data_IF_546702134382
#
_entry.id   IF_546702134382
#
_cell.length_a   1.000
_cell.length_b   1.000
_cell.length_c   1.000
_cell.angle_alpha   90.00
_cell.angle_beta   90.00
_cell.angle_gamma   90.00
#
_symmetry.space_group_name_H-M   'P 1'
#
loop_
_entity.id
_entity.type
_entity.pdbx_description
1 polymer ?
#
# COMPACT_ATOMS: atom_id res chain seq x y z
N UNK A 1 32.19 9.48 -11.52
CA UNK A 1 32.21 9.58 -9.90
C UNK A 1 30.92 9.41 -9.26
N UNK A 2 30.22 8.15 -9.78
CA UNK A 2 28.83 8.18 -9.15
C UNK A 2 28.56 8.38 -7.86
N UNK A 3 28.12 9.28 -7.46
CA UNK A 3 27.57 9.70 -5.87
C UNK A 3 26.47 9.26 -5.97
N UNK A 4 26.07 8.16 -5.87
CA UNK A 4 24.77 7.64 -5.95
C UNK A 4 24.53 7.86 -3.89
N UNK A 5 23.73 8.32 -2.89
CA UNK A 5 24.20 8.00 -1.73
C UNK A 5 23.96 7.20 -0.92
N UNK A 6 24.56 6.23 -0.98
CA UNK A 6 24.57 4.54 0.62
C UNK A 6 24.72 5.38 1.61
N UNK A 7 23.67 5.37 1.98
CA UNK A 7 22.89 5.74 3.59
C UNK A 7 22.86 4.21 3.88
N UNK A 8 23.37 3.59 4.48
CA UNK A 8 23.45 2.29 4.95
C UNK A 8 23.31 2.46 6.66
N UNK A 9 22.91 4.06 7.29
CA UNK A 9 22.02 4.15 8.51
C UNK A 9 20.81 4.35 8.23
N UNK A 10 20.32 4.71 7.34
CA UNK A 10 19.05 5.03 6.89
C UNK A 10 18.20 4.12 7.49
N UNK A 11 17.28 4.63 8.36
CA UNK A 11 15.69 3.97 8.92
C UNK A 11 14.42 3.88 8.76
N UNK A 12 14.56 5.74 8.60
CA UNK A 12 13.11 5.74 7.95
C UNK A 12 13.30 6.38 6.91
N UNK A 13 11.98 5.69 5.39
CA UNK A 13 12.37 6.32 4.30
C UNK A 13 10.28 7.13 4.21
N UNK A 14 10.50 8.28 3.95
CA UNK A 14 8.65 8.27 3.43
C UNK A 14 9.41 9.51 2.35
N UNK A 15 8.55 8.72 1.17
CA UNK A 15 8.88 9.37 -0.14
C UNK A 15 7.30 10.24 -0.24
N UNK A 16 7.46 11.21 -0.85
CA UNK A 16 6.21 12.31 -1.78
C UNK A 16 5.62 11.76 -2.69
N UNK A 17 4.57 11.98 -3.01
CA UNK A 17 3.94 12.32 -4.32
C UNK A 17 4.49 13.09 -5.15
N UNK A 18 4.97 12.33 -6.23
CA UNK A 18 5.36 13.08 -7.55
C UNK A 18 6.88 12.53 -7.79
N UNK A 19 7.25 12.13 -6.81
CA UNK A 19 8.81 11.69 -7.27
C UNK A 19 8.12 10.49 -8.08
N UNK A 20 8.72 10.07 -9.66
CA UNK A 20 8.65 8.79 -10.31
C UNK A 20 9.75 8.14 -9.71
N UNK A 21 9.53 7.20 -9.13
CA UNK A 21 11.08 6.20 -8.63
C UNK A 21 11.15 5.95 -9.97
N UNK A 22 12.49 6.28 -10.77
CA UNK A 22 12.83 6.15 -11.60
C UNK A 22 13.41 4.68 -11.21
N UNK A 23 13.97 3.61 -12.20
CA UNK A 23 14.38 2.56 -11.94
C UNK A 23 15.88 2.20 -10.92
N UNK A 24 16.19 3.84 -10.75
CA UNK A 24 17.57 3.57 -10.07
C UNK A 24 17.34 3.35 -8.15
N UNK A 25 15.67 3.53 -7.70
CA UNK A 25 15.84 2.69 -6.36
C UNK A 25 16.25 1.05 -6.33
N UNK A 26 15.65 -0.01 -6.97
CA UNK A 26 16.32 -1.16 -7.37
C UNK A 26 17.68 -1.42 -7.07
N UNK A 27 18.96 -0.35 -7.38
CA UNK A 27 19.98 -0.18 -7.25
C UNK A 27 20.39 0.23 -5.46
N UNK A 28 19.53 1.06 -4.82
CA UNK A 28 19.63 2.02 -3.34
C UNK A 28 19.20 0.98 -2.76
N UNK A 29 18.05 0.25 -2.44
CA UNK A 29 17.91 -0.54 -1.70
C UNK A 29 18.67 -1.73 -1.01
N UNK A 30 19.74 -2.37 -1.66
CA UNK A 30 21.17 -3.81 -1.35
C UNK A 30 21.45 -2.35 -0.09
N UNK A 31 21.51 -1.20 -0.08
CA UNK A 31 22.43 -0.53 0.63
C UNK A 31 21.47 -0.06 2.09
N UNK A 32 19.89 -0.05 1.80
CA UNK A 32 19.48 0.08 3.16
C UNK A 32 18.84 -1.15 4.27
N UNK A 33 20.06 -1.45 4.65
CA UNK A 33 19.50 -3.14 5.35
C UNK A 33 18.91 -2.78 6.90
N UNK A 34 19.22 -1.48 6.96
CA UNK A 34 18.63 -1.12 8.50
C UNK A 34 17.46 -0.33 8.12
N UNK A 35 16.71 -0.41 7.13
CA UNK A 35 15.55 0.35 7.08
C UNK A 35 14.59 -0.39 8.11
N UNK A 36 13.87 0.24 8.70
CA UNK A 36 12.92 0.08 9.60
C UNK A 36 11.38 0.57 9.36
N UNK A 37 11.20 1.91 8.53
CA UNK A 37 9.98 2.29 7.78
C UNK A 37 9.83 2.91 6.83
N UNK A 38 9.39 2.38 5.64
CA UNK A 38 9.00 3.21 4.52
C UNK A 38 7.37 3.18 3.93
N UNK A 39 7.47 4.81 3.54
CA UNK A 39 6.16 5.01 3.34
C UNK A 39 6.22 5.41 1.74
N UNK A 40 5.16 5.09 0.70
CA UNK A 40 5.37 5.79 -0.30
C UNK A 40 3.68 5.58 -0.93
N UNK A 41 3.32 7.38 -1.08
CA UNK A 41 2.33 7.35 -2.11
C UNK A 41 2.19 6.67 -3.27
N UNK A 42 1.09 4.99 -3.32
CA UNK A 42 1.26 4.69 -4.82
C UNK A 42 -0.12 5.17 -5.80
N UNK A 43 0.90 6.41 -6.08
CA UNK A 43 -0.20 7.82 -7.29
C UNK A 43 -0.26 6.31 -8.61
N UNK A 44 -1.30 5.61 -8.69
CA UNK A 44 -2.50 5.42 -9.76
C UNK A 44 -1.82 4.81 -10.84
N UNK A 45 -0.56 4.11 -10.98
CA UNK A 45 0.23 3.90 -12.38
C UNK A 45 1.16 2.86 -11.97
N UNK A 46 0.46 1.19 -12.08
CA UNK A 46 1.39 0.61 -13.06
C UNK A 46 2.46 -0.89 -12.75
N UNK A 47 2.00 -1.49 -11.32
CA UNK A 47 2.99 -2.26 -11.19
C UNK A 47 4.49 -2.28 -10.53
N UNK A 48 4.34 -1.01 -10.08
CA UNK A 48 5.60 -0.71 -9.56
C UNK A 48 6.08 -0.93 -7.88
N UNK A 49 4.87 -1.37 -7.43
CA UNK A 49 4.24 -1.80 -6.05
C UNK A 49 4.71 -3.30 -6.14
N UNK A 50 4.86 -3.92 -7.04
CA UNK A 50 5.15 -5.08 -6.77
C UNK A 50 7.05 -5.58 -7.30
N UNK A 51 7.47 -4.50 -7.78
CA UNK A 51 9.04 -4.55 -7.69
C UNK A 51 9.19 -3.81 -5.95
N UNK A 52 8.74 -2.51 -5.95
CA UNK A 52 9.07 -2.40 -4.92
C UNK A 52 8.91 -3.16 -3.59
N UNK A 53 7.87 -3.55 -3.20
CA UNK A 53 7.35 -4.31 -2.24
C UNK A 53 8.51 -5.93 -2.24
N UNK A 54 8.68 -6.50 -3.12
CA UNK A 54 10.55 -7.58 -3.44
C UNK A 54 11.13 -7.04 -3.47
N UNK A 55 11.83 -5.82 -3.70
CA UNK A 55 13.04 -5.02 -2.88
C UNK A 55 13.10 -5.10 -1.86
N UNK A 56 11.93 -4.40 -1.12
CA UNK A 56 11.97 -4.18 0.57
C UNK A 56 11.92 -5.38 1.10
N UNK A 57 11.47 -6.87 0.58
CA UNK A 57 11.37 -7.58 1.16
C UNK A 57 12.45 -8.54 1.50
N UNK A 58 13.46 -8.13 0.12
CA UNK A 58 15.01 -8.76 -0.49
C UNK A 58 15.81 -8.11 0.30
N UNK A 59 15.89 -6.96 0.54
CA UNK A 59 17.34 -6.26 1.00
C UNK A 59 16.64 -5.66 1.97
N UNK A 60 15.87 -4.96 2.51
CA UNK A 60 15.11 -4.47 4.20
C UNK A 60 14.71 -5.52 4.75
N UNK A 61 15.45 -6.24 5.80
CA UNK A 61 15.46 -7.25 6.67
C UNK A 61 14.17 -7.13 7.75
N UNK A 62 14.91 -5.69 7.94
CA UNK A 62 13.89 -4.62 9.52
C UNK A 62 13.16 -4.04 9.28
N UNK A 63 12.54 -4.36 7.82
CA UNK A 63 11.50 -3.55 7.66
C UNK A 63 10.31 -3.82 8.94
N UNK A 64 9.88 -3.06 9.54
CA UNK A 64 8.55 -3.34 10.14
C UNK A 64 7.44 -2.55 9.72
N UNK A 65 7.31 -1.69 9.09
CA UNK A 65 6.41 -0.18 9.19
C UNK A 65 6.32 -0.27 7.35
N UNK A 66 5.37 0.07 6.86
CA UNK A 66 4.85 0.06 5.76
C UNK A 66 3.83 0.96 5.41
N UNK A 67 3.95 1.78 4.40
CA UNK A 67 2.67 2.52 4.09
C UNK A 67 2.35 2.73 2.66
N UNK A 68 1.75 2.51 2.14
CA UNK A 68 0.76 2.83 0.84
C UNK A 68 -0.23 3.41 0.83
N UNK A 69 -0.54 3.89 -0.01
CA UNK A 69 -1.81 4.53 -0.84
C UNK A 69 -2.24 4.12 -2.02
N UNK A 70 -3.23 2.98 -2.32
CA UNK A 70 -3.64 3.23 -4.18
C UNK A 70 -5.07 2.49 -3.63
N UNK A 71 -4.89 1.74 -5.06
CA UNK A 71 -5.86 0.47 -4.75
C UNK A 71 -5.58 -0.88 -4.24
N UNK A 72 -5.94 -1.34 -3.55
CA UNK A 72 -5.48 -2.99 -2.91
C UNK A 72 -6.74 -3.71 -2.86
N UNK A 73 -6.34 -4.87 -3.72
CA UNK A 73 -7.49 -5.85 -3.84
C UNK A 73 -6.55 -7.10 -3.41
N UNK A 74 -7.04 -8.21 -3.37
CA UNK A 74 -6.68 -9.55 -3.00
C UNK A 74 -5.22 -10.02 -3.36
N UNK A 75 -4.80 -9.35 -4.55
CA UNK A 75 -3.37 -9.79 -5.31
C UNK A 75 -2.48 -9.47 -4.67
N UNK A 76 -2.33 -8.07 -4.83
CA UNK A 76 -1.74 -7.09 -4.17
C UNK A 76 -1.60 -7.24 -2.80
N UNK A 77 -2.52 -7.72 -1.56
CA UNK A 77 -2.61 -7.92 -0.14
C UNK A 77 -1.85 -9.09 -0.28
N UNK A 78 -2.28 -10.00 -0.87
CA UNK A 78 -1.38 -11.20 -0.90
C UNK A 78 0.35 -11.02 -1.41
N UNK A 79 0.57 -10.28 -2.46
CA UNK A 79 1.89 -9.94 -2.73
C UNK A 79 2.63 -9.62 -1.41
N UNK A 80 1.67 -8.20 -0.89
CA UNK A 80 2.76 -7.96 0.31
C UNK A 80 3.08 -8.74 1.36
N UNK A 81 1.71 -9.32 1.95
CA UNK A 81 2.20 -10.67 2.87
C UNK A 81 3.22 -11.66 2.43
N UNK A 82 3.45 -11.86 1.48
CA UNK A 82 4.36 -12.82 0.39
C UNK A 82 5.85 -12.35 1.34
N UNK A 83 5.77 -11.10 0.71
CA UNK A 83 7.42 -10.60 0.80
C UNK A 83 7.88 -9.55 1.45
N UNK A 84 7.05 -9.33 2.96
CA UNK A 84 6.79 -8.81 3.76
C UNK A 84 6.22 -9.30 5.04
N UNK A 85 7.51 -10.48 5.55
CA UNK A 85 6.62 -11.76 6.39
C UNK A 85 6.79 -10.99 7.79
N UNK A 86 7.90 -9.79 8.08
CA UNK A 86 8.19 -9.12 9.69
C UNK A 86 7.51 -7.96 9.65
N UNK A 87 6.56 -7.80 8.86
CA UNK A 87 6.02 -6.35 8.86
C UNK A 87 4.83 -6.31 10.00
N UNK A 88 5.04 -5.13 11.20
CA UNK A 88 4.01 -5.34 12.15
C UNK A 88 3.27 -3.67 12.33
N UNK A 89 3.30 -3.49 11.18
CA UNK A 89 2.49 -2.16 10.72
C UNK A 89 2.56 -1.68 9.38
N UNK A 90 1.21 -1.83 9.07
CA UNK A 90 0.51 -1.22 7.89
C UNK A 90 -0.24 -0.43 7.59
N UNK A 91 0.19 0.91 7.14
CA UNK A 91 -0.58 2.66 6.84
C UNK A 91 -1.23 2.03 5.54
N UNK A 92 -2.63 2.36 5.44
CA UNK A 92 -3.25 2.01 3.81
C UNK A 92 -4.06 3.36 3.93
N UNK A 93 -3.83 4.19 4.47
CA UNK A 93 -3.85 5.71 4.63
C UNK A 93 -4.62 6.04 2.99
N UNK A 94 -5.71 6.80 2.83
CA UNK A 94 -6.01 7.32 1.58
C UNK A 94 -6.62 6.05 0.45
N UNK A 95 -6.89 5.21 0.88
CA UNK A 95 -6.29 3.70 -0.42
C UNK A 95 -7.91 3.32 -0.46
N UNK A 96 -8.11 2.75 -1.70
CA UNK A 96 -9.33 2.13 -1.72
C UNK A 96 -8.91 0.39 -1.89
N UNK A 97 -9.89 -0.06 -0.91
CA UNK A 97 -9.97 -1.83 -0.29
C UNK A 97 -10.60 -2.60 -0.69
N UNK A 98 -10.58 -3.78 -1.17
CA UNK A 98 -11.82 -4.94 -0.98
C UNK A 98 -11.67 -5.32 0.10
N UNK A 99 -12.76 -5.95 0.85
CA UNK A 99 -12.97 -6.63 1.84
C UNK A 99 -11.70 -8.05 1.78
N UNK A 100 -11.81 -8.75 0.58
CA UNK A 100 -10.51 -9.88 0.54
C UNK A 100 -9.40 -9.32 0.97
N UNK A 101 -8.85 -7.91 0.41
CA UNK A 101 -7.77 -7.68 0.69
C UNK A 101 -7.41 -7.52 2.34
N UNK A 102 -8.49 -6.86 3.07
CA UNK A 102 -8.78 -6.85 4.79
C UNK A 102 -8.05 -8.18 5.22
N UNK A 103 -9.04 -9.20 4.63
CA UNK A 103 -8.81 -10.57 5.32
C UNK A 103 -7.59 -10.80 4.96
N UNK A 104 -6.82 -10.85 3.84
CA UNK A 104 -5.62 -11.42 3.67
C UNK A 104 -4.48 -10.42 4.85
N UNK A 105 -4.69 -9.64 5.46
CA UNK A 105 -3.63 -8.67 5.94
C UNK A 105 -4.47 -9.57 7.13
N UNK A 106 -5.54 -9.73 7.75
CA UNK A 106 -5.72 -10.13 9.21
C UNK A 106 -4.93 -11.69 9.54
N UNK A 107 -4.95 -12.55 8.30
CA UNK A 107 -3.79 -13.84 8.04
C UNK A 107 -2.67 -13.47 8.38
N UNK A 108 -2.21 -12.06 8.49
CA UNK A 108 -0.85 -12.15 8.66
C UNK A 108 -0.33 -11.78 10.09
N UNK A 109 0.65 -13.14 10.74
CA UNK A 109 0.60 -13.49 11.74
C UNK A 109 1.76 -12.35 12.92
N UNK A 110 2.44 -11.36 12.09
CA UNK A 110 3.31 -10.47 12.97
C UNK A 110 2.19 -8.90 12.65
N UNK A 111 1.40 -8.79 11.84
CA UNK A 111 0.88 -7.36 11.84
C UNK A 111 0.03 -6.85 12.97
N UNK A 112 -0.18 -6.19 13.60
CA UNK A 112 -0.26 -5.12 14.92
C UNK A 112 -1.38 -4.42 14.80
N UNK A 113 -0.99 -3.77 13.84
CA UNK A 113 -1.65 -2.42 13.61
C UNK A 113 -2.39 -2.51 11.42
N UNK A 114 -3.21 -1.82 11.79
CA UNK A 114 -3.55 -1.45 10.36
C UNK A 114 -4.24 -0.19 10.46
N UNK A 115 -3.44 0.75 9.95
CA UNK A 115 -4.04 2.04 9.55
C UNK A 115 -4.98 2.29 8.38
N UNK A 116 -5.98 2.99 8.64
CA UNK A 116 -7.46 3.11 7.80
C UNK A 116 -8.28 3.98 7.33
N UNK A 117 -7.16 5.15 7.71
CA UNK A 117 -7.73 6.43 8.19
C UNK A 117 -7.73 6.98 6.13
N UNK A 118 -9.25 7.96 6.48
CA UNK A 118 -9.79 7.66 4.87
C UNK A 118 -9.80 6.84 3.93
N UNK A 119 -9.48 5.78 4.29
CA UNK A 119 -10.23 4.56 2.99
C UNK A 119 -11.33 4.28 2.68
N UNK A 120 -11.43 4.05 1.29
CA UNK A 120 -12.58 3.55 0.71
C UNK A 120 -13.08 2.06 0.26
N UNK A 121 -13.98 1.81 0.86
CA UNK A 121 -14.11 0.10 0.44
C UNK A 121 -15.19 -0.14 -0.90
N UNK A 122 -14.40 -0.91 -1.65
CA UNK A 122 -15.05 -1.42 -2.76
C UNK A 122 -15.23 -2.90 -2.77
N UNK A 123 -16.38 -2.96 -3.88
CA UNK A 123 -16.23 -4.15 -4.08
C UNK A 123 -15.58 -4.81 -5.59
N UNK A 124 -14.85 -6.25 -5.26
CA UNK A 124 -13.50 -6.72 -6.11
C UNK A 124 -14.02 -6.37 -7.46
N UNK A 125 -15.19 -6.41 -7.77
CA UNK A 125 -16.20 -6.61 -9.54
C UNK A 125 -15.72 -4.74 -9.90
N UNK A 126 -15.36 -4.01 -9.16
CA UNK A 126 -15.27 -2.66 -9.42
C UNK A 126 -13.85 -2.31 -9.47
N UNK A 127 -12.71 -3.61 -9.25
CA UNK A 127 -11.62 -2.71 -9.24
C UNK A 127 -11.01 -2.69 -10.86
N UNK A 128 -11.32 -3.66 -11.73
CA UNK A 128 -10.85 -3.19 -13.42
C UNK A 128 -11.36 -2.39 -14.08
N UNK A 129 -12.41 -1.50 -13.25
CA UNK A 129 -12.93 0.09 -13.42
C UNK A 129 -12.34 1.13 -13.30
N UNK A 130 -11.40 0.64 -12.11
CA UNK A 130 -10.85 1.73 -11.16
C UNK A 130 -9.30 1.88 -11.82
N UNK A 131 -9.21 0.72 -12.30
CA UNK A 131 -7.52 0.53 -12.60
C UNK A 131 -7.03 1.21 -14.14
N UNK A 132 -8.67 1.17 -14.76
CA UNK A 132 -8.51 2.27 -16.25
C UNK A 132 -8.37 3.55 -16.10
N UNK A 133 -8.76 4.23 -15.47
CA UNK A 133 -9.77 5.77 -15.47
C UNK A 133 -8.54 6.38 -15.19
N UNK A 134 -8.15 7.57 -15.94
CA UNK A 134 -7.00 8.43 -15.69
C UNK A 134 -7.88 9.68 -15.53
N UNK A 135 -8.00 9.83 -13.86
CA UNK A 135 -8.30 11.04 -13.34
C UNK A 135 -8.68 11.17 -12.08
N UNK A 136 -8.00 12.15 -11.30
CA UNK A 136 -8.56 12.58 -9.42
C UNK A 136 -10.30 12.98 -9.36
N UNK A 137 -11.20 12.29 -9.44
CA UNK A 137 -12.26 12.73 -9.28
C UNK A 137 -13.40 11.62 -8.53
N UNK A 138 -12.56 10.97 -7.76
CA UNK A 138 -13.11 9.23 -7.23
C UNK A 138 -14.43 9.62 -6.16
N UNK A 139 -14.93 11.11 -6.20
CA UNK A 139 -16.57 10.92 -5.19
C UNK A 139 -17.25 11.18 -6.20
N UNK A 140 -17.66 11.58 -7.55
CA UNK A 140 -18.12 11.39 -8.53
C UNK A 140 -18.85 9.88 -8.91
N UNK A 141 -17.96 8.96 -9.13
CA UNK A 141 -18.17 8.02 -9.91
C UNK A 141 -18.77 6.72 -8.55
N UNK A 142 -18.31 7.16 -7.97
CA UNK A 142 -18.71 6.05 -6.26
C UNK A 142 -20.23 6.29 -6.13
N UNK A 143 -20.70 7.59 -6.18
CA UNK A 143 -22.09 7.92 -5.69
C UNK A 143 -23.06 7.26 -7.00
N UNK A 144 -22.53 6.90 -7.68
CA UNK A 144 -23.71 5.65 -8.60
C UNK A 144 -23.21 4.41 -9.04
N UNK A 145 -22.44 4.05 -7.77
CA UNK A 145 -21.99 2.79 -7.81
C UNK A 145 -22.28 2.11 -6.58
N UNK A 146 -23.91 1.14 -6.94
CA UNK A 146 -24.01 0.78 -5.75
C UNK A 146 -23.28 -0.11 -5.23
N UNK A 147 -22.55 -0.11 -4.03
CA UNK A 147 -21.58 -1.55 -3.79
C UNK A 147 -22.08 -1.71 -2.57
N UNK A 148 -22.00 -3.62 -2.24
CA UNK A 148 -22.09 -3.70 -1.21
C UNK A 148 -21.64 -3.18 -0.17
N UNK A 149 -20.12 -3.11 -0.57
CA UNK A 149 -19.40 -2.45 0.53
C UNK A 149 -20.15 -0.92 1.32
N UNK A 150 -20.92 -0.52 0.56
CA UNK A 150 -21.70 1.38 0.75
C UNK A 150 -22.30 0.53 2.40
N UNK A 151 -23.41 -0.31 2.31
CA UNK A 151 -24.18 -1.19 3.17
C UNK A 151 -23.11 -1.07 4.37
N UNK A 152 -22.37 -1.83 4.30
CA UNK A 152 -20.66 -2.55 5.71
C UNK A 152 -19.95 -1.18 5.87
N UNK A 153 -19.93 -0.19 5.41
CA UNK A 153 -19.51 1.07 5.72
C UNK A 153 -20.41 1.77 6.62
N UNK A 154 -21.53 2.05 6.03
CA UNK A 154 -22.67 2.53 6.91
C UNK A 154 -23.05 1.45 8.00
N UNK A 155 -23.01 0.67 8.51
CA UNK A 155 -23.08 -0.50 9.20
C UNK A 155 -21.97 -0.04 10.10
N UNK A 156 -20.39 -0.03 9.75
CA UNK A 156 -19.35 -0.21 10.89
C UNK A 156 -19.17 1.76 11.29
N UNK A 157 -20.06 2.58 10.34
CA UNK A 157 -19.78 4.21 11.49
C UNK A 157 -20.71 4.51 12.06
N UNK A 158 -21.71 3.39 11.72
CA UNK A 158 -23.40 3.41 13.00
C UNK A 158 -23.08 2.71 14.28
N UNK A 159 -21.88 1.73 14.18
CA UNK A 159 -21.14 1.13 15.75
C UNK A 159 -19.76 1.82 16.00
N UNK A 160 -19.21 2.89 15.40
CA UNK A 160 -18.08 3.61 16.13
C UNK A 160 -18.05 4.78 15.92
N UNK A 161 -19.42 5.60 16.37
CA UNK A 161 -19.66 7.28 16.55
C UNK A 161 -20.73 6.50 18.11
#
# INVERSE_FOLDING_TARGET
MDGHPRSPCLKFLHTIVGLQLDSSWRVAFPYWKNLEEYSCPDLMYGGIIYGLTRCLGNYCKNLQHFGICGIIGSEKASFIVKHLPELESLSLKKSSLTLDALLIFDVHRKIRTIDLEHCLFIDAEFLPQVYHWPGCNQAGFLKKLGTKAKKWNEEIHGKVS
#
